data_IF_606723394900
#
_entry.id   IF_606723394900
#
_cell.length_a   1.000
_cell.length_b   1.000
_cell.length_c   1.000
_cell.angle_alpha   90.00
_cell.angle_beta   90.00
_cell.angle_gamma   90.00
#
_symmetry.space_group_name_H-M   'P 1'
#
loop_
_entity.id
_entity.type
_entity.pdbx_description
1 polymer ?
#
# COMPACT_ATOMS: atom_id res chain seq x y z
N UNK A 1 -46.79 4.39 -96.71
CA UNK A 1 -47.50 4.46 -95.65
C UNK A 1 -49.05 3.82 -95.21
N UNK A 2 -49.25 3.20 -94.26
CA UNK A 2 -48.52 2.78 -93.30
C UNK A 2 -50.24 0.97 -92.90
N UNK A 3 -49.49 0.19 -92.99
CA UNK A 3 -50.45 -0.96 -92.10
C UNK A 3 -51.77 -1.10 -91.48
N UNK A 4 -52.50 -2.20 -91.96
CA UNK A 4 -53.60 -3.23 -91.08
C UNK A 4 -53.02 -3.25 -89.71
N UNK A 5 -54.02 -3.58 -88.88
CA UNK A 5 -54.44 -4.13 -87.36
C UNK A 5 -54.56 -5.00 -87.92
N UNK A 6 -54.00 -6.22 -86.72
CA UNK A 6 -54.87 -7.85 -86.78
C UNK A 6 -55.27 -7.86 -85.19
N UNK A 7 -56.11 -9.03 -85.06
CA UNK A 7 -55.96 -8.77 -83.31
C UNK A 7 -56.47 -10.25 -83.33
N UNK A 8 -55.29 -10.80 -82.75
CA UNK A 8 -55.69 -11.90 -81.97
C UNK A 8 -55.97 -12.08 -80.43
N UNK A 9 -56.87 -12.88 -79.66
CA UNK A 9 -56.97 -12.61 -78.36
C UNK A 9 -56.58 -13.82 -77.70
N UNK A 10 -55.81 -13.39 -76.76
CA UNK A 10 -55.27 -14.25 -75.90
C UNK A 10 -56.04 -13.83 -74.04
N UNK A 11 -56.42 -15.20 -74.38
CA UNK A 11 -56.86 -15.82 -72.98
C UNK A 11 -56.21 -17.15 -72.32
N UNK A 12 -55.61 -17.30 -71.27
CA UNK A 12 -56.53 -17.25 -70.37
C UNK A 12 -54.96 -16.78 -69.32
N UNK A 13 -55.16 -15.94 -67.73
CA UNK A 13 -54.38 -16.08 -66.42
C UNK A 13 -54.77 -17.08 -65.73
N UNK A 14 -53.60 -18.01 -65.47
CA UNK A 14 -53.71 -17.85 -63.88
C UNK A 14 -52.20 -18.39 -63.90
N UNK A 15 -51.47 -17.85 -62.29
CA UNK A 15 -49.93 -18.21 -61.81
C UNK A 15 -49.81 -18.87 -60.65
N UNK A 16 -48.48 -19.42 -61.00
CA UNK A 16 -47.64 -19.66 -59.88
C UNK A 16 -46.05 -19.80 -60.20
N UNK A 17 -45.54 -18.79 -59.42
CA UNK A 17 -43.89 -19.21 -58.73
C UNK A 17 -44.13 -18.52 -57.03
N UNK A 18 -43.09 -18.82 -56.67
CA UNK A 18 -41.99 -19.88 -56.62
C UNK A 18 -42.13 -21.32 -55.46
N UNK A 19 -41.91 -21.68 -55.56
CA UNK A 19 -41.65 -23.08 -54.87
C UNK A 19 -40.18 -23.14 -54.84
N UNK A 20 -39.57 -22.09 -53.70
CA UNK A 20 -38.11 -22.08 -53.80
C UNK A 20 -37.86 -23.36 -52.87
N UNK A 21 -36.66 -24.45 -53.34
CA UNK A 21 -36.35 -25.42 -52.28
C UNK A 21 -35.57 -25.59 -50.81
N UNK A 22 -35.90 -25.44 -50.19
CA UNK A 22 -35.67 -25.65 -49.17
C UNK A 22 -34.59 -26.66 -48.44
N UNK A 23 -33.44 -25.81 -48.66
CA UNK A 23 -32.16 -26.53 -48.51
C UNK A 23 -32.35 -27.18 -47.01
N UNK A 24 -32.15 -28.28 -46.87
CA UNK A 24 -32.27 -29.04 -45.30
C UNK A 24 -31.14 -28.34 -44.98
N UNK A 25 -31.94 -27.88 -43.69
CA UNK A 25 -31.09 -27.38 -42.16
C UNK A 25 -29.90 -28.76 -41.79
N UNK A 26 -28.40 -28.03 -41.98
CA UNK A 26 -27.55 -29.15 -41.12
C UNK A 26 -27.86 -29.09 -40.14
N UNK A 27 -27.73 -29.96 -38.76
CA UNK A 27 -27.73 -29.71 -37.58
C UNK A 27 -26.47 -29.09 -36.96
N UNK A 28 -26.66 -27.78 -36.88
CA UNK A 28 -25.90 -27.19 -35.90
C UNK A 28 -25.00 -28.07 -34.69
N UNK A 29 -24.34 -28.89 -35.00
CA UNK A 29 -23.41 -29.52 -34.30
C UNK A 29 -22.89 -28.90 -33.55
N UNK A 30 -23.14 -28.50 -32.06
CA UNK A 30 -22.85 -27.55 -30.91
C UNK A 30 -21.67 -26.90 -31.04
N UNK A 31 -21.50 -25.85 -31.39
CA UNK A 31 -20.02 -24.58 -31.33
C UNK A 31 -19.82 -24.88 -29.82
N UNK A 32 -18.67 -25.66 -29.70
CA UNK A 32 -17.47 -25.60 -28.30
C UNK A 32 -17.62 -24.43 -28.06
N UNK A 33 -17.78 -23.65 -26.98
CA UNK A 33 -17.40 -22.29 -26.74
C UNK A 33 -16.02 -22.10 -27.35
N UNK A 34 -16.12 -21.03 -28.28
CA UNK A 34 -14.71 -20.38 -28.45
C UNK A 34 -13.87 -20.31 -27.35
N UNK A 35 -13.23 -20.79 -26.70
CA UNK A 35 -12.00 -20.23 -26.21
C UNK A 35 -11.07 -19.26 -26.37
N UNK A 36 -11.60 -18.43 -27.32
CA UNK A 36 -10.21 -17.55 -27.64
C UNK A 36 -10.51 -16.36 -26.84
N UNK A 37 -9.50 -16.28 -26.15
CA UNK A 37 -9.30 -14.83 -25.18
C UNK A 37 -9.18 -13.67 -26.12
N UNK A 38 -9.76 -12.61 -25.80
CA UNK A 38 -9.69 -11.65 -26.02
C UNK A 38 -8.59 -10.79 -25.72
N UNK A 39 -7.81 -10.08 -26.44
CA UNK A 39 -6.37 -9.12 -25.80
C UNK A 39 -6.70 -8.37 -25.19
N UNK A 40 -7.95 -8.09 -24.90
CA UNK A 40 -8.71 -7.05 -23.62
C UNK A 40 -8.14 -8.16 -22.45
N UNK A 41 -8.92 -8.90 -22.55
CA UNK A 41 -9.17 -10.21 -21.38
C UNK A 41 -7.79 -10.52 -21.02
N UNK A 42 -6.57 -10.84 -21.67
CA UNK A 42 -5.46 -11.06 -21.57
C UNK A 42 -4.80 -10.04 -20.84
N UNK A 43 -4.93 -8.53 -21.65
CA UNK A 43 -4.44 -7.50 -20.73
C UNK A 43 -4.63 -7.25 -19.32
N UNK A 44 -6.85 -7.24 -19.37
CA UNK A 44 -6.62 -7.19 -18.00
C UNK A 44 -6.27 -8.16 -17.03
N UNK A 45 -6.05 -9.63 -17.23
CA UNK A 45 -5.64 -10.54 -17.07
C UNK A 45 -4.62 -10.47 -16.25
N UNK A 46 -3.59 -10.11 -16.75
CA UNK A 46 -2.28 -9.85 -16.71
C UNK A 46 -1.85 -8.51 -15.64
N UNK A 47 -2.61 -7.67 -15.93
CA UNK A 47 -2.97 -6.36 -15.06
C UNK A 47 -3.34 -7.08 -13.82
N UNK A 48 -4.61 -7.98 -13.30
CA UNK A 48 -4.89 -8.51 -12.13
C UNK A 48 -3.44 -9.40 -11.67
N UNK A 49 -3.28 -9.92 -12.43
CA UNK A 49 -2.27 -11.04 -11.64
C UNK A 49 -1.01 -9.91 -11.13
N UNK A 50 -0.64 -9.05 -11.81
CA UNK A 50 0.65 -8.34 -11.53
C UNK A 50 0.20 -7.47 -10.07
N UNK A 51 -0.84 -6.79 -10.36
CA UNK A 51 -1.89 -6.25 -8.70
C UNK A 51 -1.81 -7.49 -7.55
N UNK A 52 -2.27 -8.27 -7.60
CA UNK A 52 -2.24 -9.28 -6.95
C UNK A 52 -1.21 -9.97 -6.35
N UNK A 53 0.07 -10.03 -6.98
CA UNK A 53 1.41 -10.63 -6.55
C UNK A 53 1.76 -9.47 -5.67
N UNK A 54 1.59 -8.07 -6.08
CA UNK A 54 1.87 -6.91 -5.13
C UNK A 54 1.52 -7.12 -4.02
N UNK A 55 0.11 -6.77 -4.05
CA UNK A 55 -0.36 -6.99 -2.92
C UNK A 55 -0.76 -7.81 -1.84
N UNK A 56 -0.72 -9.50 -2.36
CA UNK A 56 -0.58 -10.60 -1.57
C UNK A 56 0.93 -10.75 -1.11
N UNK A 57 1.88 -9.84 -1.74
CA UNK A 57 3.33 -9.31 -0.89
C UNK A 57 3.57 -8.61 0.30
N UNK A 58 2.69 -8.13 0.05
CA UNK A 58 2.50 -7.03 1.36
C UNK A 58 2.12 -7.26 2.21
N UNK A 59 0.85 -7.67 1.87
CA UNK A 59 -0.18 -8.60 2.58
C UNK A 59 0.69 -9.23 3.49
N UNK A 60 0.99 -10.33 3.25
CA UNK A 60 2.04 -11.54 3.59
C UNK A 60 2.93 -11.07 4.17
N UNK A 61 3.96 -10.28 3.77
CA UNK A 61 4.91 -9.23 5.09
C UNK A 61 4.32 -8.90 6.20
N UNK A 62 3.30 -7.69 5.87
CA UNK A 62 1.96 -7.33 6.80
C UNK A 62 1.07 -8.40 8.19
N UNK A 63 1.40 -9.53 7.90
CA UNK A 63 0.85 -10.63 8.45
C UNK A 63 1.81 -10.84 9.07
N UNK A 64 2.98 -11.28 8.51
CA UNK A 64 3.79 -12.01 9.33
C UNK A 64 4.48 -10.97 10.01
N UNK A 65 4.81 -9.45 9.91
CA UNK A 65 4.99 -8.55 11.15
C UNK A 65 3.90 -8.70 12.61
N UNK A 66 2.66 -8.26 11.77
CA UNK A 66 1.53 -8.26 12.88
C UNK A 66 1.74 -9.51 13.45
N UNK A 67 1.86 -10.86 13.32
CA UNK A 67 1.91 -12.13 13.86
C UNK A 67 3.12 -12.02 14.91
N UNK A 68 4.25 -11.68 14.39
CA UNK A 68 5.39 -11.41 15.15
C UNK A 68 4.98 -10.03 16.58
N UNK A 69 4.36 -9.54 16.06
CA UNK A 69 3.54 -8.20 17.18
C UNK A 69 2.44 -8.69 18.01
N UNK A 70 1.93 -9.98 17.73
CA UNK A 70 0.80 -10.29 18.40
C UNK A 70 1.53 -11.58 19.09
N UNK A 71 2.26 -12.26 19.27
CA UNK A 71 3.10 -12.89 19.41
C UNK A 71 4.26 -12.76 21.18
N UNK A 72 4.99 -11.47 20.57
CA UNK A 72 6.18 -11.08 21.45
C UNK A 72 5.55 -9.81 21.86
N UNK A 73 4.59 -8.46 21.65
CA UNK A 73 4.42 -7.38 21.82
C UNK A 73 3.56 -7.24 23.23
N UNK A 74 3.96 -6.84 24.77
CA UNK A 74 3.05 -6.93 26.19
C UNK A 74 3.12 -4.99 26.02
N UNK A 75 1.88 -4.93 26.90
CA UNK A 75 1.95 -3.94 27.05
C UNK A 75 2.66 -3.31 28.62
N UNK A 76 2.95 -1.89 27.82
CA UNK A 76 4.27 -1.34 28.87
C UNK A 76 3.77 -0.82 29.78
N UNK A 77 4.15 -1.24 31.29
CA UNK A 77 3.94 -1.22 32.57
C UNK A 77 4.85 0.48 33.62
N UNK A 78 5.74 0.64 33.21
CA UNK A 78 6.53 1.20 33.48
C UNK A 78 5.49 2.34 33.90
N UNK A 79 5.54 3.13 34.61
CA UNK A 79 4.40 4.49 35.04
C UNK A 79 5.33 5.91 34.76
N UNK A 80 6.47 6.06 34.82
CA UNK A 80 7.19 7.37 33.87
C UNK A 80 7.22 7.02 32.47
N UNK A 81 7.02 6.31 31.43
CA UNK A 81 6.94 6.04 30.19
C UNK A 81 5.44 6.43 30.32
N UNK A 82 4.39 5.88 31.09
CA UNK A 82 2.88 6.16 31.00
C UNK A 82 2.69 7.09 31.13
N UNK A 83 3.65 8.30 31.77
CA UNK A 83 3.29 9.36 32.66
C UNK A 83 3.51 10.69 31.43
N UNK A 84 4.96 10.31 31.02
CA UNK A 84 5.77 10.96 29.62
C UNK A 84 4.62 10.84 28.28
N UNK A 85 4.68 9.78 27.83
CA UNK A 85 3.70 8.95 26.67
C UNK A 85 2.01 9.84 26.97
N UNK A 86 1.60 9.99 27.77
CA UNK A 86 0.02 10.68 28.31
C UNK A 86 0.68 12.13 27.90
N UNK A 87 1.65 13.18 28.43
CA UNK A 87 2.12 14.88 28.81
C UNK A 87 2.36 15.21 27.31
N UNK A 88 2.82 13.63 26.31
CA UNK A 88 3.17 14.27 24.95
C UNK A 88 1.75 14.10 24.15
N UNK A 89 0.98 13.31 24.55
CA UNK A 89 -0.64 13.01 23.95
C UNK A 89 -1.26 14.34 24.14
N UNK A 90 -1.04 15.25 25.16
CA UNK A 90 -2.15 16.19 25.67
C UNK A 90 -1.42 17.23 25.54
N UNK A 91 0.10 17.72 24.99
CA UNK A 91 0.52 18.50 24.22
C UNK A 91 0.45 18.24 23.00
N UNK A 92 0.35 16.78 22.30
CA UNK A 92 -0.45 16.76 20.98
C UNK A 92 -1.71 17.42 20.71
N UNK A 93 -2.70 17.48 21.53
CA UNK A 93 -4.35 17.24 21.96
C UNK A 93 -5.01 16.07 20.97
N UNK A 94 -4.55 15.59 21.36
CA UNK A 94 -4.84 13.54 20.85
C UNK A 94 -6.06 13.33 21.82
N UNK A 95 -7.13 13.35 21.37
CA UNK A 95 -8.68 12.89 21.61
C UNK A 95 -8.54 11.38 21.78
N UNK A 96 -7.79 10.75 21.36
CA UNK A 96 -7.58 9.14 20.86
C UNK A 96 -5.88 8.67 20.76
N UNK A 97 -5.23 7.87 21.98
CA UNK A 97 -3.92 7.49 21.66
C UNK A 97 -3.78 6.10 21.52
N UNK A 98 -2.73 5.84 20.42
CA UNK A 98 -2.54 4.32 20.16
C UNK A 98 -2.14 3.30 21.46
N UNK A 99 -2.56 2.07 20.91
CA UNK A 99 -1.44 1.80 21.74
C UNK A 99 -0.36 1.19 22.44
N UNK A 100 0.34 1.65 23.84
CA UNK A 100 1.63 1.76 23.99
C UNK A 100 2.18 0.48 24.31
N UNK A 101 2.60 -0.67 23.69
CA UNK A 101 3.04 -1.92 23.89
C UNK A 101 4.91 -2.06 23.58
N UNK A 102 5.18 -2.69 24.56
CA UNK A 102 6.90 -2.86 24.25
C UNK A 102 7.05 -4.32 23.42
N UNK A 103 7.61 -4.29 22.34
CA UNK A 103 8.15 -5.28 21.85
C UNK A 103 9.66 -5.51 21.76
N UNK A 104 10.33 -6.79 22.15
CA UNK A 104 11.64 -7.25 22.22
C UNK A 104 11.85 -7.54 20.18
N UNK A 105 12.96 -7.07 20.14
CA UNK A 105 13.98 -7.11 18.79
C UNK A 105 13.71 -5.59 17.88
N UNK A 106 13.02 -4.76 18.67
CA UNK A 106 12.54 -3.55 17.74
C UNK A 106 14.32 -2.57 18.44
N UNK A 107 14.73 -2.05 17.46
CA UNK A 107 15.67 -1.45 17.62
C UNK A 107 15.22 0.03 18.20
N UNK A 108 14.40 0.55 17.75
CA UNK A 108 13.59 1.97 17.82
C UNK A 108 11.76 1.96 18.12
N UNK A 109 11.91 3.29 18.37
CA UNK A 109 9.95 3.33 18.59
C UNK A 109 9.39 3.15 17.44
N UNK A 110 8.17 2.29 17.38
CA UNK A 110 7.88 2.80 15.91
C UNK A 110 6.37 2.74 16.02
N UNK A 111 5.15 3.21 15.59
CA UNK A 111 3.91 3.30 14.68
C UNK A 111 3.44 1.87 13.86
N UNK A 112 2.43 1.47 14.50
CA UNK A 112 2.19 0.20 13.89
C UNK A 112 0.45 0.14 13.45
N UNK A 113 -0.03 -0.55 12.29
CA UNK A 113 -1.40 -0.80 12.59
C UNK A 113 -2.07 0.18 11.90
N UNK A 114 -3.22 0.21 10.95
CA UNK A 114 -3.85 1.43 10.39
C UNK A 114 -5.22 1.12 11.14
N UNK A 115 -6.20 0.53 11.39
CA UNK A 115 -7.36 0.50 12.14
C UNK A 115 -7.06 0.55 13.50
N UNK A 116 -6.28 -0.19 14.02
CA UNK A 116 -5.97 -0.11 15.37
C UNK A 116 -4.22 -0.13 15.76
N UNK A 117 -4.25 1.67 15.56
CA UNK A 117 -2.93 2.09 15.52
C UNK A 117 -2.26 1.67 17.08
N UNK A 118 -0.71 1.14 16.99
CA UNK A 118 -0.11 0.91 18.56
C UNK A 118 1.13 1.61 18.59
N UNK A 119 1.69 2.08 19.13
CA UNK A 119 3.24 2.45 18.97
C UNK A 119 4.15 1.30 20.25
N UNK A 120 4.83 0.76 19.51
CA UNK A 120 5.61 -0.08 20.00
C UNK A 120 7.13 0.67 20.14
N UNK A 121 7.58 0.02 21.60
CA UNK A 121 8.70 0.58 22.06
C UNK A 121 9.59 -0.26 22.05
N UNK A 122 10.82 -0.46 21.90
CA UNK A 122 11.94 -1.47 21.96
C UNK A 122 12.31 -1.86 23.17
N UNK A 123 12.58 -2.99 24.03
CA UNK A 123 12.75 -3.45 24.85
C UNK A 123 13.61 -2.72 26.00
N UNK A 124 14.37 -2.50 25.61
CA UNK A 124 15.56 -1.32 25.75
C UNK A 124 15.39 0.42 25.17
N UNK A 125 14.21 1.24 25.75
CA UNK A 125 13.81 2.19 24.90
C UNK A 125 15.10 3.44 25.17
N UNK A 126 15.97 4.62 25.06
CA UNK A 126 16.45 4.91 25.16
C UNK A 126 15.62 5.84 26.36
N UNK A 127 16.88 6.42 27.23
CA UNK A 127 16.56 7.33 28.23
C UNK A 127 15.62 8.24 28.03
N UNK A 128 15.43 9.47 29.27
CA UNK A 128 15.39 10.74 29.40
C UNK A 128 14.59 11.60 27.78
N UNK A 129 15.59 12.45 27.51
CA UNK A 129 14.94 13.63 26.35
C UNK A 129 15.05 13.00 25.32
N UNK A 130 15.85 11.50 25.10
CA UNK A 130 15.79 11.04 23.42
C UNK A 130 14.71 10.05 23.22
N UNK A 131 13.70 9.07 24.52
CA UNK A 131 12.74 8.49 24.31
C UNK A 131 11.59 9.43 24.24
N UNK A 132 11.67 11.21 25.17
CA UNK A 132 11.12 11.95 24.66
C UNK A 132 10.63 12.77 23.33
N UNK A 133 11.56 12.77 22.39
CA UNK A 133 11.72 13.32 21.17
C UNK A 133 11.53 12.42 20.62
N UNK A 134 11.52 10.33 20.74
CA UNK A 134 11.15 9.72 19.81
C UNK A 134 9.86 9.12 19.82
N UNK A 135 9.35 9.62 21.03
CA UNK A 135 7.75 9.52 21.28
C UNK A 135 6.91 10.92 20.86
N UNK A 136 7.31 11.67 21.24
CA UNK A 136 7.18 13.02 20.25
C UNK A 136 6.65 12.54 18.67
N UNK A 137 7.65 12.35 17.91
CA UNK A 137 7.74 12.11 16.81
C UNK A 137 7.22 11.10 16.19
N UNK A 138 7.07 9.71 16.94
CA UNK A 138 5.53 9.10 16.87
C UNK A 138 4.21 9.29 16.78
N UNK A 139 4.18 9.79 17.66
CA UNK A 139 2.69 10.80 18.26
C UNK A 139 2.04 11.35 17.32
N UNK A 140 3.37 12.25 16.70
CA UNK A 140 3.11 13.74 15.31
C UNK A 140 2.71 12.72 14.21
N UNK A 141 2.93 11.26 13.98
CA UNK A 141 2.92 10.94 12.85
C UNK A 141 1.56 9.99 12.75
N UNK A 142 0.97 10.16 14.35
CA UNK A 142 -0.09 9.27 14.19
C UNK A 142 -0.82 10.24 14.30
N UNK A 143 -1.16 11.78 15.01
CA UNK A 143 -1.65 12.93 14.78
C UNK A 143 -2.16 13.28 13.13
N UNK A 144 -0.79 13.03 12.58
CA UNK A 144 -1.42 13.56 11.38
C UNK A 144 -1.71 12.24 10.43
N UNK A 145 -1.66 11.01 10.86
CA UNK A 145 -2.34 10.05 9.89
C UNK A 145 -1.76 9.48 9.45
N UNK A 146 -0.33 9.39 9.41
CA UNK A 146 0.60 9.36 8.12
C UNK A 146 0.33 7.48 7.56
N UNK A 147 0.40 6.91 8.80
CA UNK A 147 0.23 5.56 8.33
C UNK A 147 -0.91 5.34 6.72
N UNK A 148 -1.80 6.27 7.06
CA UNK A 148 -3.27 6.45 6.38
C UNK A 148 -2.93 7.01 4.75
N UNK A 149 -1.81 7.81 4.85
CA UNK A 149 -1.24 8.35 3.76
C UNK A 149 -0.41 7.38 2.95
N UNK A 150 0.10 6.44 3.97
CA UNK A 150 1.46 5.54 3.53
C UNK A 150 0.73 4.40 2.63
N UNK A 151 -0.35 4.05 3.19
CA UNK A 151 -1.40 2.78 3.04
C UNK A 151 -2.10 3.23 1.32
N UNK A 152 -2.52 4.41 1.65
CA UNK A 152 -3.00 5.09 0.37
C UNK A 152 -1.82 5.04 -0.57
N UNK A 153 -0.81 5.31 -0.55
CA UNK A 153 0.08 5.41 -1.51
C UNK A 153 0.63 3.74 -2.20
N UNK A 154 0.48 3.27 -1.27
CA UNK A 154 0.86 1.30 -1.32
C UNK A 154 -0.39 1.22 -2.36
N UNK A 155 -1.78 1.30 -2.08
CA UNK A 155 -2.86 1.32 -3.39
C UNK A 155 -2.86 1.95 -4.51
N UNK A 156 -2.20 2.80 -4.45
CA UNK A 156 -2.25 3.90 -5.78
C UNK A 156 -0.48 2.71 -6.73
N UNK A 157 0.19 2.17 -5.73
CA UNK A 157 1.34 1.42 -6.54
C UNK A 157 1.00 0.11 -6.54
N UNK A 158 -0.02 -0.39 -5.92
CA UNK A 158 -0.41 -1.67 -6.61
C UNK A 158 -1.13 -2.08 -7.63
N UNK A 159 -2.44 -0.77 -7.99
CA UNK A 159 -2.89 -0.47 -9.21
C UNK A 159 -1.87 0.25 -10.70
N UNK A 160 -0.79 0.50 -10.25
CA UNK A 160 0.28 0.76 -11.07
C UNK A 160 1.41 0.01 -10.85
N UNK A 161 1.33 -0.50 -10.79
CA UNK A 161 2.73 -1.73 -10.04
C UNK A 161 3.86 -1.75 -11.56
N UNK A 162 3.42 -1.55 -13.03
CA UNK A 162 4.07 -1.42 -13.91
C UNK A 162 4.88 -0.13 -13.90
N UNK A 163 4.46 0.91 -13.63
CA UNK A 163 4.63 2.14 -13.82
C UNK A 163 5.48 3.10 -12.88
N UNK A 164 6.94 2.96 -13.23
CA UNK A 164 7.87 3.74 -12.73
C UNK A 164 8.00 4.97 -12.27
N UNK A 165 7.13 5.92 -12.78
CA UNK A 165 6.43 7.12 -12.48
C UNK A 165 6.03 6.90 -10.79
N UNK A 166 4.88 6.49 -10.58
CA UNK A 166 4.34 6.44 -9.29
C UNK A 166 4.84 5.86 -8.12
N UNK A 167 6.76 4.87 -8.30
CA UNK A 167 7.26 4.34 -7.74
C UNK A 167 8.46 5.45 -7.20
N UNK A 168 8.48 5.98 -7.87
CA UNK A 168 9.55 7.95 -7.84
C UNK A 168 8.42 8.25 -7.01
N UNK A 169 7.35 8.77 -7.40
CA UNK A 169 6.46 9.80 -6.75
C UNK A 169 6.37 9.05 -5.10
N UNK A 170 6.17 8.27 -4.99
CA UNK A 170 5.38 6.98 -3.68
C UNK A 170 7.18 7.33 -2.84
N UNK A 171 8.23 6.93 -3.27
CA UNK A 171 9.38 7.50 -2.70
C UNK A 171 9.77 9.01 -2.28
N UNK A 172 9.14 10.06 -2.73
CA UNK A 172 9.30 11.48 -2.61
C UNK A 172 8.37 11.68 -1.26
N UNK A 173 6.95 11.12 -1.76
CA UNK A 173 6.15 11.32 -0.64
C UNK A 173 6.68 10.87 0.82
N UNK A 174 6.73 9.68 0.80
CA UNK A 174 7.73 9.04 1.86
C UNK A 174 8.71 9.92 2.75
N UNK A 175 9.56 10.52 1.68
CA UNK A 175 10.54 11.51 2.68
C UNK A 175 9.56 12.80 3.01
N UNK A 176 8.47 13.42 1.99
CA UNK A 176 7.94 14.86 2.52
C UNK A 176 7.47 14.25 3.61
N UNK A 177 6.95 13.26 3.82
CA UNK A 177 5.88 12.89 5.24
C UNK A 177 6.77 13.08 6.74
N UNK A 178 8.19 12.21 5.90
CA UNK A 178 9.37 13.05 7.28
C UNK A 178 9.36 14.09 7.54
N UNK A 179 9.69 14.90 6.56
CA UNK A 179 10.10 16.16 6.65
C UNK A 179 8.98 16.65 7.40
N UNK A 180 7.79 16.79 6.95
CA UNK A 180 6.40 17.49 7.74
C UNK A 180 6.42 16.76 8.79
N UNK A 181 6.73 15.82 8.63
CA UNK A 181 6.46 15.24 10.67
C UNK A 181 7.51 15.95 11.65
N UNK A 182 8.88 15.65 11.01
CA UNK A 182 9.86 16.60 11.51
C UNK A 182 9.65 18.35 12.00
N UNK A 183 8.80 19.24 10.96
CA UNK A 183 8.23 20.21 10.87
C UNK A 183 7.26 20.28 12.06
N UNK A 184 6.47 19.60 12.23
CA UNK A 184 5.66 19.47 13.23
C UNK A 184 6.05 19.17 13.99
N UNK A 185 6.56 18.52 14.61
CA UNK A 185 7.39 18.62 16.09
C UNK A 185 7.92 19.45 16.91
N UNK A 186 8.54 20.27 15.93
CA UNK A 186 9.56 20.98 16.35
C UNK A 186 8.83 22.12 16.89
N UNK A 187 7.26 22.08 16.02
CA UNK A 187 6.17 23.37 17.02
C UNK A 187 5.42 22.86 18.10
N UNK A 188 6.20 21.83 18.68
CA UNK A 188 5.93 21.61 20.09
C UNK A 188 6.83 21.73 20.80
N UNK A 189 8.33 21.80 20.56
CA UNK A 189 9.62 21.98 21.15
C UNK A 189 9.89 23.07 21.20
N UNK A 190 10.44 23.84 22.50
CA UNK A 190 10.96 25.13 22.70
C UNK A 190 12.60 24.96 21.43
N UNK A 191 13.20 26.15 21.08
CA UNK A 191 14.16 26.24 19.79
C UNK A 191 15.53 25.93 20.45
N UNK A 192 15.48 25.89 21.57
CA UNK A 192 17.02 25.18 22.22
C UNK A 192 16.72 23.66 22.36
N UNK A 193 15.70 22.93 22.05
CA UNK A 193 16.01 21.27 22.02
C UNK A 193 15.57 21.02 20.32
N UNK A 194 15.78 21.96 19.64
CA UNK A 194 15.81 21.17 18.00
C UNK A 194 16.93 20.50 17.25
N UNK A 195 18.27 20.84 18.02
CA UNK A 195 19.20 20.42 17.77
C UNK A 195 19.39 19.06 18.12
N UNK A 196 18.84 18.85 19.91
CA UNK A 196 18.90 17.80 20.37
C UNK A 196 17.87 16.62 19.37
N UNK A 197 16.76 16.88 19.69
CA UNK A 197 15.55 16.54 18.73
C UNK A 197 16.43 15.70 17.42
N UNK A 198 16.58 16.45 16.65
CA UNK A 198 17.45 16.29 15.50
C UNK A 198 18.35 15.16 15.69
N UNK A 199 19.16 15.23 16.61
CA UNK A 199 20.28 14.10 16.82
C UNK A 199 19.88 13.20 17.21
N UNK A 200 18.93 12.78 17.97
CA UNK A 200 17.93 12.00 18.71
C UNK A 200 17.44 10.93 16.88
N UNK A 201 16.53 12.00 16.33
CA UNK A 201 15.88 11.13 15.08
C UNK A 201 17.22 10.76 14.51
N UNK A 202 18.40 11.23 14.09
CA UNK A 202 19.87 10.85 13.09
C UNK A 202 20.00 9.46 14.09
N UNK A 203 20.11 9.14 15.30
CA UNK A 203 20.75 8.37 16.08
C UNK A 203 19.72 7.53 15.83
N UNK A 204 18.18 7.43 15.83
CA UNK A 204 17.39 6.61 15.58
C UNK A 204 17.94 5.70 14.52
N UNK A 205 18.14 6.67 13.05
CA UNK A 205 17.98 6.67 11.88
C UNK A 205 19.28 5.26 11.26
N UNK A 206 19.62 5.76 12.34
CA UNK A 206 21.27 4.86 12.05
C UNK A 206 21.74 3.71 13.21
N UNK A 207 20.56 3.66 13.90
CA UNK A 207 20.55 2.25 14.24
C UNK A 207 19.90 1.33 13.74
N UNK A 208 18.84 1.85 12.96
CA UNK A 208 18.03 0.78 11.88
C UNK A 208 18.77 0.30 10.68
N UNK A 209 19.81 1.23 10.40
CA UNK A 209 20.59 1.00 9.28
C UNK A 209 21.73 0.46 9.69
N UNK A 210 22.87 0.45 11.25
CA UNK A 210 23.86 -0.58 11.27
C UNK A 210 23.11 -1.79 11.82
N UNK A 211 21.73 -2.05 12.40
CA UNK A 211 21.53 -3.21 12.63
C UNK A 211 20.92 -4.51 11.33
N UNK A 212 21.35 -3.86 10.60
CA UNK A 212 21.73 -4.55 8.98
C UNK A 212 22.89 -4.83 8.36
N UNK A 213 24.18 -4.67 9.32
CA UNK A 213 25.70 -4.91 9.11
C UNK A 213 25.75 -5.72 9.73
N UNK A 214 26.17 -6.66 9.52
CA UNK A 214 27.30 -7.79 10.68
C UNK A 214 28.46 -6.69 11.10
N UNK A 215 28.68 -6.42 12.22
CA UNK A 215 29.84 -5.86 12.73
C UNK A 215 30.55 -6.95 12.48
N UNK A 216 31.57 -6.40 10.74
CA UNK A 216 33.28 -7.06 10.78
C UNK A 216 33.81 -6.54 12.11
N UNK A 217 34.10 -7.94 13.33
CA UNK A 217 34.89 -7.07 14.37
C UNK A 217 36.26 -6.53 13.60
N UNK A 218 36.94 -5.43 14.38
CA UNK A 218 37.71 -4.66 13.93
C UNK A 218 38.65 -5.54 15.19
N UNK A 219 39.32 -6.09 15.02
CA UNK A 219 40.24 -7.32 15.41
C UNK A 219 41.67 -5.55 15.46
N UNK A 220 41.55 -5.40 17.00
CA UNK A 220 42.80 -4.47 17.70
C UNK A 220 43.97 -5.17 17.36
N UNK A 221 44.83 -5.01 16.23
CA UNK A 221 46.16 -5.54 16.33
C UNK A 221 47.03 -4.55 17.16
N UNK A 222 46.58 -4.76 18.85
CA UNK A 222 47.38 -4.42 19.62
C UNK A 222 48.21 -5.30 20.07
N UNK A 223 48.81 -6.20 19.95
CA UNK A 223 50.60 -6.93 20.21
C UNK A 223 51.23 -7.15 19.01
N UNK A 224 52.21 -5.80 18.83
CA UNK A 224 53.63 -6.50 18.50
C UNK A 224 54.62 -4.81 18.36
#
# INVERSE_FOLDING_TARGET
>A
STSEPSPAPSGSNRPAQPAASSSPAEPEAGAAPDLSLSLSQLIFGLWLLGAAAVLIWNLLSHLRFCRYLNRWASPVRDADILALYNALGDQLGLDRRPRLLSCPGLAVPMLAGLFRPALLLPENPPAGDALRFSLLHELTHFRRRDIFRKTLALWVRVLHWFNPLVWLTARTMDRDIELSCDESALKHLPPAEHAAYGRTILSAVSALTGAGRPQSVSISDSDF
#
